data_IF_517588863549
#
_entry.id   IF_517588863549
#
_cell.length_a   1.000
_cell.length_b   1.000
_cell.length_c   1.000
_cell.angle_alpha   90.00
_cell.angle_beta   90.00
_cell.angle_gamma   90.00
#
_symmetry.space_group_name_H-M   'P 1'
#
loop_
_entity.id
_entity.type
_entity.pdbx_description
1 polymer ?
#
# COMPACT_ATOMS: atom_id res chain seq x y z
N UNK A 1 3.39 -2.88 12.16
CA UNK A 1 2.92 -2.03 13.09
C UNK A 1 3.47 -0.59 12.70
N UNK A 2 2.78 0.43 12.74
CA UNK A 2 3.10 1.88 12.61
C UNK A 2 2.42 2.81 14.20
N UNK A 3 3.57 2.81 14.25
CA UNK A 3 3.06 3.93 15.72
C UNK A 3 3.95 5.60 15.69
N UNK A 4 3.35 6.33 15.76
CA UNK A 4 4.00 7.38 15.74
C UNK A 4 5.21 7.81 14.97
N UNK A 5 4.96 7.36 13.49
CA UNK A 5 5.86 7.42 12.53
C UNK A 5 6.98 6.34 12.27
N UNK A 6 7.05 5.66 13.30
CA UNK A 6 8.22 4.61 13.13
C UNK A 6 7.16 3.22 12.60
N UNK A 7 8.37 2.93 12.07
CA UNK A 7 7.38 1.25 11.72
C UNK A 7 8.42 0.11 12.27
N UNK A 8 7.43 -1.19 12.84
CA UNK A 8 8.30 -2.08 13.49
C UNK A 8 7.78 -3.58 12.87
N UNK A 9 8.82 -4.65 12.95
CA UNK A 9 8.53 -5.57 12.68
C UNK A 9 7.81 -6.29 13.69
N UNK A 10 6.65 -6.79 13.83
CA UNK A 10 5.76 -7.90 14.56
C UNK A 10 6.15 -9.52 14.84
N UNK A 11 6.69 -9.58 13.30
CA UNK A 11 7.30 -11.05 13.36
C UNK A 11 8.82 -11.41 13.68
N UNK A 12 9.05 -9.69 14.43
CA UNK A 12 10.88 -9.91 15.04
C UNK A 12 10.64 -8.84 15.77
N UNK A 13 10.61 -9.51 17.17
CA UNK A 13 10.62 -8.97 18.59
C UNK A 13 12.05 -8.27 18.88
N UNK A 14 12.99 -8.75 18.13
CA UNK A 14 14.64 -8.04 18.82
C UNK A 14 14.88 -6.65 17.89
N UNK A 15 13.73 -6.55 16.84
CA UNK A 15 14.08 -5.63 15.22
C UNK A 15 13.88 -4.33 16.18
N UNK A 16 14.53 -2.89 16.18
CA UNK A 16 13.98 -1.71 16.24
C UNK A 16 13.59 -1.12 15.16
N UNK A 17 12.96 0.16 15.10
CA UNK A 17 12.58 0.80 13.93
C UNK A 17 12.99 0.36 12.61
N UNK A 18 12.41 0.56 11.72
CA UNK A 18 12.70 0.09 9.92
C UNK A 18 12.35 1.07 9.26
N UNK A 19 13.44 1.30 8.44
CA UNK A 19 13.43 2.48 7.31
C UNK A 19 12.34 1.70 6.58
N UNK A 20 11.42 2.99 5.72
CA UNK A 20 10.62 2.95 4.59
C UNK A 20 11.26 3.38 3.69
N UNK A 21 11.74 2.67 2.08
CA UNK A 21 12.25 3.00 1.22
C UNK A 21 11.69 2.86 -0.07
N UNK A 22 12.22 3.94 -0.78
CA UNK A 22 11.66 3.45 -2.28
C UNK A 22 12.19 2.82 -3.35
N UNK A 23 11.69 2.21 -4.09
CA UNK A 23 12.44 1.36 -5.23
C UNK A 23 11.62 2.28 -6.58
N UNK A 24 12.49 2.62 -7.83
CA UNK A 24 11.61 3.23 -8.56
C UNK A 24 10.59 1.88 -9.30
N UNK A 25 10.71 0.48 -9.34
CA UNK A 25 9.98 -0.68 -9.84
C UNK A 25 9.43 -1.04 -8.97
N UNK A 26 9.94 -1.05 -7.91
CA UNK A 26 8.29 -1.60 -6.38
C UNK A 26 7.83 -0.75 -5.72
N UNK A 27 8.08 0.28 -6.12
CA UNK A 27 7.08 1.48 -4.88
C UNK A 27 7.85 1.43 -3.53
N UNK A 28 7.42 1.80 -2.83
CA UNK A 28 7.61 2.08 -1.34
C UNK A 28 7.58 0.39 -0.62
N UNK A 29 8.06 0.03 0.20
CA UNK A 29 9.24 -1.25 0.92
C UNK A 29 9.18 -0.91 2.22
N UNK A 30 9.59 -1.55 3.25
CA UNK A 30 10.10 -2.13 4.53
C UNK A 30 11.10 -2.53 3.92
N UNK A 31 12.46 -2.00 4.24
CA UNK A 31 13.85 -2.52 4.70
C UNK A 31 14.00 -3.59 5.64
N UNK A 32 14.35 -4.72 5.35
CA UNK A 32 15.04 -5.63 6.25
C UNK A 32 13.34 -6.11 7.35
N UNK A 33 12.08 -6.17 6.85
CA UNK A 33 10.62 -6.55 7.35
C UNK A 33 11.23 -8.39 7.11
N UNK A 34 10.84 -9.27 7.38
CA UNK A 34 11.06 -10.40 8.31
C UNK A 34 9.45 -11.12 6.88
N UNK A 35 9.84 -11.82 6.04
CA UNK A 35 8.67 -12.11 5.49
C UNK A 35 8.66 -13.95 5.78
N UNK A 36 7.65 -14.21 6.21
CA UNK A 36 7.32 -16.01 6.36
C UNK A 36 6.71 -16.73 5.26
N UNK A 37 7.69 -17.77 4.72
CA UNK A 37 6.97 -18.63 4.01
C UNK A 37 5.99 -19.50 4.97
N UNK A 38 5.08 -19.87 4.04
CA UNK A 38 3.72 -20.49 4.72
C UNK A 38 3.18 -21.40 3.70
N UNK A 39 3.28 -23.00 4.02
CA UNK A 39 2.99 -23.71 3.02
C UNK A 39 1.68 -24.28 3.14
N UNK A 40 0.67 -23.62 3.84
CA UNK A 40 -0.68 -23.75 4.21
C UNK A 40 -1.66 -22.66 4.99
N UNK A 41 -2.93 -22.94 4.99
CA UNK A 41 -3.83 -21.73 5.33
C UNK A 41 -3.33 -22.03 6.91
N UNK A 42 -3.56 -23.00 7.72
CA UNK A 42 -2.99 -23.07 8.69
C UNK A 42 -1.79 -22.37 8.88
N UNK A 43 -0.75 -22.96 9.18
CA UNK A 43 0.92 -22.02 9.20
C UNK A 43 0.44 -20.44 8.56
N UNK A 44 -0.25 -20.19 8.05
CA UNK A 44 -0.15 -19.01 7.44
C UNK A 44 -1.11 -17.98 8.87
N UNK A 45 -2.14 -18.77 9.38
CA UNK A 45 -3.55 -18.07 10.00
C UNK A 45 -2.39 -18.10 11.73
N UNK A 46 -1.33 -18.87 11.62
CA UNK A 46 -0.29 -19.31 13.20
C UNK A 46 0.54 -17.59 12.99
N UNK A 47 1.21 -17.93 11.90
CA UNK A 47 2.05 -16.92 11.56
C UNK A 47 1.57 -15.30 12.19
N UNK A 48 -0.06 -15.08 11.10
CA UNK A 48 -0.68 -13.85 11.60
C UNK A 48 -0.50 -13.73 13.14
N UNK A 49 -1.44 -15.04 13.80
CA UNK A 49 -1.67 -14.83 15.26
C UNK A 49 -0.48 -14.74 16.43
N UNK A 50 0.84 -14.73 15.84
CA UNK A 50 1.96 -15.22 16.54
C UNK A 50 2.55 -13.26 16.51
N UNK A 51 2.16 -12.59 15.14
CA UNK A 51 2.67 -11.00 15.18
C UNK A 51 1.12 -10.14 15.84
N UNK A 52 -0.09 -10.57 15.95
CA UNK A 52 -1.00 -10.03 16.16
C UNK A 52 -0.64 -10.08 18.06
N UNK A 53 0.04 -11.33 18.83
CA UNK A 53 -0.04 -11.22 20.04
C UNK A 53 0.96 -10.28 20.47
N UNK A 54 1.87 -10.22 19.67
CA UNK A 54 3.26 -9.35 19.54
C UNK A 54 2.49 -7.62 20.12
N UNK A 55 2.18 -7.61 19.07
CA UNK A 55 1.00 -6.09 19.35
C UNK A 55 0.73 -5.73 20.52
N UNK A 56 -0.35 -7.38 21.00
CA UNK A 56 -0.98 -6.42 21.97
C UNK A 56 -0.06 -6.69 23.55
N UNK A 57 1.06 -7.49 23.71
CA UNK A 57 1.69 -7.66 24.28
C UNK A 57 2.43 -6.00 24.90
N UNK A 58 3.10 -5.71 23.25
CA UNK A 58 3.74 -4.94 23.38
C UNK A 58 2.12 -3.45 24.17
N UNK A 59 1.18 -3.38 23.75
CA UNK A 59 0.24 -2.53 24.32
C UNK A 59 -0.02 -2.61 25.81
N UNK A 60 0.04 -3.60 26.50
CA UNK A 60 0.17 -3.55 27.95
C UNK A 60 1.40 -2.74 28.49
N UNK A 61 2.19 -2.40 28.19
CA UNK A 61 3.62 -1.34 28.82
C UNK A 61 3.18 -0.70 28.31
N UNK A 62 2.05 0.42 27.54
CA UNK A 62 2.34 1.61 26.50
C UNK A 62 0.74 1.99 26.79
N UNK A 63 -0.11 1.66 27.84
CA UNK A 63 -1.49 2.69 27.86
C UNK A 63 -2.07 2.34 26.36
N UNK A 64 -2.88 1.16 26.10
CA UNK A 64 -3.73 1.09 24.92
C UNK A 64 -3.34 1.53 23.80
N UNK A 65 -2.06 1.01 23.26
CA UNK A 65 -1.29 1.52 22.18
C UNK A 65 -2.08 0.87 21.05
N UNK A 66 -2.71 -0.36 20.87
CA UNK A 66 -3.92 -0.33 19.67
C UNK A 66 -4.67 0.08 19.67
N UNK A 67 -5.14 1.14 19.83
CA UNK A 67 -5.92 2.37 19.98
C UNK A 67 -4.93 3.48 18.72
N UNK A 68 -4.00 3.44 18.82
CA UNK A 68 -2.63 4.63 18.62
C UNK A 68 -1.72 3.91 17.17
N UNK A 69 -1.87 2.44 17.41
CA UNK A 69 -1.19 2.51 16.55
C UNK A 69 -1.87 1.77 14.85
N UNK A 70 -0.97 1.72 13.97
CA UNK A 70 -1.96 1.14 12.38
C UNK A 70 -1.05 -0.31 12.40
N UNK A 71 -2.19 -1.52 12.02
CA UNK A 71 -1.21 -2.73 11.91
C UNK A 71 -1.34 -3.27 10.18
N UNK A 72 -0.46 -3.21 9.47
CA UNK A 72 -0.54 -3.81 8.16
C UNK A 72 -0.24 -5.55 8.17
N UNK A 73 -1.07 -6.00 7.41
CA UNK A 73 -0.62 -7.77 7.06
C UNK A 73 -0.81 -7.94 6.18
N UNK A 74 0.15 -8.28 5.30
CA UNK A 74 0.63 -8.28 3.89
C UNK A 74 0.67 -9.87 3.72
N UNK A 75 -0.46 -10.14 2.82
CA UNK A 75 -0.42 -11.69 2.22
C UNK A 75 0.23 -11.76 0.87
N UNK A 76 1.18 -12.52 0.43
CA UNK A 76 1.59 -12.72 -0.35
C UNK A 76 1.54 -14.34 -1.28
N UNK A 77 0.53 -13.95 -2.58
CA UNK A 77 0.28 -15.08 -3.28
C UNK A 77 1.26 -15.13 -4.12
N UNK A 78 1.69 -16.53 -4.71
CA UNK A 78 2.14 -17.13 -5.92
C UNK A 78 1.86 -18.33 -6.12
N UNK A 79 1.56 -18.40 -7.51
CA UNK A 79 0.68 -18.94 -8.24
C UNK A 79 1.18 -19.53 -9.32
N UNK A 80 2.07 -20.84 -9.15
CA UNK A 80 2.63 -21.25 -10.29
C UNK A 80 2.02 -22.74 -10.95
N UNK A 81 2.30 -22.52 -12.24
CA UNK A 81 1.36 -23.36 -13.24
C UNK A 81 0.83 -23.27 -14.48
N UNK A 82 0.43 -23.89 -15.35
CA UNK A 82 -0.02 -23.67 -16.98
C UNK A 82 1.32 -22.63 -17.70
N UNK A 83 2.62 -22.97 -17.49
CA UNK A 83 3.80 -21.67 -18.06
C UNK A 83 3.30 -20.70 -18.15
N UNK A 84 2.79 -20.09 -17.23
CA UNK A 84 2.40 -18.37 -16.38
C UNK A 84 2.43 -18.66 -14.95
N UNK A 85 3.16 -17.72 -14.25
CA UNK A 85 3.62 -17.56 -12.73
C UNK A 85 2.77 -16.09 -12.50
N UNK A 86 1.72 -16.09 -11.49
CA UNK A 86 1.03 -14.86 -11.32
C UNK A 86 1.21 -14.53 -9.40
N UNK A 87 1.62 -13.54 -9.50
CA UNK A 87 1.71 -12.73 -8.20
C UNK A 87 0.38 -12.36 -7.75
N UNK A 88 0.58 -12.30 -6.70
CA UNK A 88 -0.93 -11.37 -6.08
C UNK A 88 -0.30 -11.05 -4.59
N UNK A 89 -0.73 -9.80 -4.33
CA UNK A 89 -0.53 -8.86 -2.71
C UNK A 89 -2.08 -8.57 -1.84
N UNK A 90 -2.81 -9.50 -1.06
CA UNK A 90 -3.11 -8.47 -0.13
C UNK A 90 -2.76 -8.36 1.26
N UNK A 91 -3.05 -6.54 1.57
CA UNK A 91 -3.22 -6.19 2.54
C UNK A 91 -4.38 -5.83 3.25
N UNK A 92 -4.03 -6.03 4.63
CA UNK A 92 -4.98 -5.86 5.67
C UNK A 92 -4.38 -4.75 6.34
N UNK A 93 -5.29 -3.81 6.32
CA UNK A 93 -4.88 -2.95 7.12
C UNK A 93 -5.91 -2.52 8.36
N UNK A 94 -5.07 -2.76 9.44
CA UNK A 94 -6.22 -2.41 10.78
C UNK A 94 -5.92 -0.83 11.60
N UNK A 95 -6.25 0.35 11.00
CA UNK A 95 -5.97 1.87 11.33
C UNK A 95 -6.30 1.73 13.07
N UNK A 96 -5.62 3.28 13.39
CA UNK A 96 -5.63 3.42 14.74
C UNK A 96 -7.02 4.17 14.97
N UNK A 97 -7.39 4.35 15.72
CA UNK A 97 -9.12 4.99 16.32
C UNK A 97 -8.78 6.67 15.71
N UNK A 98 -10.26 6.78 15.31
CA UNK A 98 -10.82 7.94 14.34
C UNK A 98 -10.41 9.42 14.92
N UNK A 99 -11.22 8.62 16.67
CA UNK A 99 -11.55 9.37 17.39
C UNK A 99 -10.76 10.83 18.26
N UNK A 100 -11.22 11.90 18.18
CA UNK A 100 -10.76 12.45 18.52
C UNK A 100 -10.28 12.50 19.81
N UNK A 101 -8.78 12.29 20.40
CA UNK A 101 -7.97 12.23 21.88
C UNK A 101 -8.51 13.86 22.42
N UNK A 102 -9.70 13.67 23.37
CA UNK A 102 -9.85 14.76 23.68
C UNK A 102 -9.09 15.02 24.67
N UNK A 103 -8.35 16.34 25.18
CA UNK A 103 -7.19 16.40 25.61
C UNK A 103 -7.81 16.15 27.31
N UNK A 104 -7.84 15.22 27.60
CA UNK A 104 -7.54 14.92 29.44
C UNK A 104 -6.69 15.97 30.07
N UNK A 105 -7.65 16.72 30.90
CA UNK A 105 -6.94 17.99 31.36
C UNK A 105 -6.01 17.62 32.27
N UNK A 106 -4.92 19.01 32.05
CA UNK A 106 -3.87 19.34 32.88
C UNK A 106 -3.05 18.52 33.53
N UNK A 107 -2.65 17.62 33.29
CA UNK A 107 -1.26 16.38 33.55
C UNK A 107 -0.71 16.15 32.46
N UNK A 108 -1.04 16.42 31.17
CA UNK A 108 -0.02 16.15 30.25
C UNK A 108 1.18 16.12 29.72
N UNK A 109 2.44 15.33 29.73
CA UNK A 109 3.60 15.57 29.71
C UNK A 109 3.73 15.72 28.16
N UNK A 110 4.94 16.73 28.02
CA UNK A 110 4.70 17.18 26.37
C UNK A 110 5.62 15.82 25.63
N UNK A 111 5.52 14.52 26.15
CA UNK A 111 5.94 13.27 25.45
C UNK A 111 4.45 13.02 24.71
N UNK A 112 3.19 12.66 25.81
CA UNK A 112 1.78 12.92 25.12
C UNK A 112 1.67 13.51 24.22
N UNK A 113 2.09 15.13 24.23
CA UNK A 113 0.79 15.82 22.71
C UNK A 113 1.93 15.54 22.03
N UNK A 114 3.17 15.54 21.45
CA UNK A 114 4.03 14.48 20.57
C UNK A 114 2.98 13.75 19.84
N UNK A 115 2.97 12.11 20.97
CA UNK A 115 2.41 11.61 20.65
C UNK A 115 0.36 11.36 20.00
N UNK A 116 -0.06 12.10 20.52
CA UNK A 116 -1.42 12.41 20.20
C UNK A 116 -1.27 13.19 18.97
N UNK A 117 -0.19 14.07 18.55
CA UNK A 117 -0.01 14.81 17.29
C UNK A 117 0.11 13.71 15.90
N UNK A 118 1.23 12.75 16.32
CA UNK A 118 1.48 11.91 15.23
C UNK A 118 1.00 11.32 14.58
N UNK A 119 -0.41 10.28 16.30
CA UNK A 119 -0.92 9.57 15.74
C UNK A 119 -2.34 9.99 14.95
N UNK A 120 -2.84 11.16 15.18
CA UNK A 120 -4.14 12.14 14.01
C UNK A 120 -3.21 12.55 13.21
N UNK A 121 -1.50 12.74 12.57
CA UNK A 121 -1.02 13.18 11.57
C UNK A 121 -1.21 12.12 10.46
N UNK A 122 -0.79 10.59 10.77
CA UNK A 122 -1.21 9.68 9.98
C UNK A 122 -2.40 9.33 8.96
N UNK A 123 -3.52 9.75 10.06
CA UNK A 123 -4.81 9.47 9.63
C UNK A 123 -5.26 11.04 9.20
N UNK A 124 -4.83 12.34 8.51
CA UNK A 124 -4.82 13.63 8.39
C UNK A 124 -4.33 12.97 7.39
N UNK A 125 -3.44 13.00 6.99
CA UNK A 125 -2.46 12.60 5.77
C UNK A 125 -3.45 11.47 5.03
N UNK A 126 -3.42 10.51 6.08
CA UNK A 126 -4.36 9.76 4.84
C UNK A 126 -5.83 10.64 4.21
N UNK A 127 -6.46 10.99 5.40
CA UNK A 127 -7.95 12.00 4.31
C UNK A 127 -7.44 12.79 3.34
N UNK A 128 -6.41 13.62 3.45
CA UNK A 128 -5.63 14.40 2.41
C UNK A 128 -5.81 13.68 1.06
N UNK A 129 -4.79 12.62 1.01
CA UNK A 129 -4.50 11.65 0.33
C UNK A 129 -6.25 11.08 -0.71
N UNK A 130 -6.72 10.45 0.46
CA UNK A 130 -7.89 10.34 -0.46
C UNK A 130 -8.89 11.28 -0.66
N UNK A 131 -8.76 12.43 -0.43
CA UNK A 131 -9.71 13.88 -0.78
C UNK A 131 -8.77 14.19 -1.90
N UNK A 132 -7.61 14.20 -2.04
CA UNK A 132 -6.76 14.80 -3.62
C UNK A 132 -7.12 12.97 -4.76
N UNK A 133 -7.17 11.70 -4.44
CA UNK A 133 -7.18 11.05 -5.03
C UNK A 133 -9.23 10.99 -5.31
N UNK A 134 -9.60 11.55 -5.24
CA UNK A 134 -11.46 11.53 -4.94
C UNK A 134 -11.86 12.56 -5.79
N UNK A 135 -10.93 13.60 -6.21
CA UNK A 135 -11.06 14.74 -7.02
C UNK A 135 -10.41 14.87 -8.43
N UNK A 136 -9.80 13.32 -8.55
CA UNK A 136 -8.63 13.14 -9.67
C UNK A 136 -7.06 13.43 -9.71
N UNK A 137 -6.90 13.75 -8.61
CA UNK A 137 -5.66 14.01 -8.77
C UNK A 137 -4.60 12.89 -8.64
N UNK A 138 -3.97 12.52 -9.60
CA UNK A 138 -2.94 11.37 -9.37
C UNK A 138 -2.50 11.04 -11.07
N UNK A 139 -1.70 10.42 -10.97
CA UNK A 139 -0.57 10.02 -12.16
C UNK A 139 -1.43 9.39 -13.05
N UNK A 140 -2.02 8.92 -12.54
CA UNK A 140 -3.07 7.39 -13.81
C UNK A 140 -4.60 8.22 -13.93
N UNK A 141 -4.83 9.53 -13.70
CA UNK A 141 -6.16 9.95 -13.85
C UNK A 141 -6.24 11.49 -15.12
N UNK A 142 -5.06 11.97 -15.36
CA UNK A 142 -4.66 13.38 -16.39
C UNK A 142 -5.04 14.29 -15.61
N UNK A 143 -5.34 14.02 -14.14
CA UNK A 143 -5.15 15.43 -13.41
C UNK A 143 -3.96 15.97 -12.89
N UNK A 144 -3.11 17.00 -13.09
CA UNK A 144 -1.63 16.97 -12.86
C UNK A 144 -1.83 17.69 -11.23
N UNK A 145 -2.68 17.32 -9.86
CA UNK A 145 -2.43 17.50 -8.38
C UNK A 145 -1.41 16.71 -8.49
N UNK A 146 -0.94 17.69 -7.03
CA UNK A 146 -0.37 16.68 -6.06
C UNK A 146 -0.89 16.01 -4.81
N UNK A 147 -0.65 14.56 -4.98
CA UNK A 147 -0.89 13.51 -3.74
C UNK A 147 0.42 13.29 -2.63
N UNK A 148 -0.46 13.40 -1.30
CA UNK A 148 0.94 13.57 -0.41
C UNK A 148 1.20 12.58 0.15
N UNK A 149 1.42 11.62 -0.54
CA UNK A 149 1.73 10.24 -0.20
C UNK A 149 3.11 10.08 0.92
N UNK A 150 4.18 11.38 0.71
CA UNK A 150 5.21 11.24 1.49
C UNK A 150 5.26 11.62 3.09
N UNK A 151 3.95 12.12 3.33
CA UNK A 151 4.28 13.14 4.16
C UNK A 151 3.74 12.03 5.48
N UNK A 152 3.64 10.54 5.50
CA UNK A 152 3.26 9.83 6.49
C UNK A 152 3.73 8.03 6.41
N UNK A 153 4.24 7.45 6.90
CA UNK A 153 4.58 5.99 6.59
C UNK A 153 3.87 5.42 6.46
N UNK A 154 1.93 5.63 6.95
CA UNK A 154 1.21 4.83 6.46
C UNK A 154 0.78 4.77 5.18
N UNK A 155 0.87 6.50 4.73
CA UNK A 155 0.03 6.31 3.29
C UNK A 155 1.44 6.48 2.37
N UNK A 156 2.40 5.84 2.78
CA UNK A 156 3.41 5.70 1.79
C UNK A 156 3.22 4.22 0.98
N UNK A 157 3.56 3.11 2.31
CA UNK A 157 2.66 1.78 2.56
C UNK A 157 1.19 0.99 1.86
N UNK A 158 0.19 2.66 1.95
CA UNK A 158 -0.72 2.08 1.10
C UNK A 158 -0.61 2.85 -0.15
N UNK A 159 -0.02 3.33 -0.87
CA UNK A 159 0.12 4.18 -2.09
C UNK A 159 -0.41 2.95 -3.45
N UNK A 160 -0.04 1.51 -3.16
CA UNK A 160 0.06 0.45 -4.19
C UNK A 160 -1.59 0.22 -4.45
N UNK A 161 -2.29 0.27 -2.62
CA UNK A 161 -4.11 -0.08 -2.94
C UNK A 161 -4.72 1.44 -2.91
N UNK A 162 -4.02 2.65 -2.67
CA UNK A 162 -4.76 3.94 -2.68
C UNK A 162 -4.67 4.29 -4.39
N UNK A 163 -2.97 4.28 -4.73
CA UNK A 163 -3.01 5.24 -6.04
C UNK A 163 -3.47 4.15 -7.04
N UNK A 164 -4.70 3.77 -7.50
CA UNK A 164 -5.25 2.94 -8.22
C UNK A 164 -4.68 1.56 -8.92
N UNK A 165 -3.56 1.49 -8.45
CA UNK A 165 -3.10 -0.24 -9.14
C UNK A 165 -3.80 -0.84 -8.42
N UNK A 166 -4.07 -1.03 -7.73
CA UNK A 166 -4.96 -2.33 -6.51
C UNK A 166 -6.35 -1.87 -6.84
N UNK A 167 -6.79 -2.75 -6.01
CA UNK A 167 -8.39 -2.82 -5.75
C UNK A 167 -8.21 -2.50 -3.94
N UNK A 168 -8.96 -1.19 -3.48
CA UNK A 168 -9.34 -1.41 -2.04
C UNK A 168 -10.87 -1.49 -1.21
N UNK A 169 -11.00 -1.99 -0.62
CA UNK A 169 -12.42 -1.88 0.15
C UNK A 169 -12.20 -1.39 1.20
N UNK A 170 -12.67 -0.74 2.19
CA UNK A 170 -13.11 0.07 3.20
C UNK A 170 -14.23 -0.49 4.49
N UNK A 171 -13.91 -0.52 5.55
CA UNK A 171 -14.87 -1.16 6.39
C UNK A 171 -14.79 0.09 7.21
N UNK A 172 -16.42 0.63 7.42
CA UNK A 172 -16.53 1.72 7.88
C UNK A 172 -16.90 1.50 9.31
N UNK A 173 -16.69 1.24 10.33
CA UNK A 173 -17.32 1.09 11.52
C UNK A 173 -17.55 1.95 12.21
N UNK A 174 -19.35 2.14 12.79
CA UNK A 174 -20.03 2.83 13.19
C UNK A 174 -20.60 2.69 14.27
N UNK A 175 -20.77 3.24 15.54
CA UNK A 175 -21.37 2.96 16.74
C UNK A 175 -22.92 3.56 16.31
N UNK A 176 -23.99 2.83 17.32
CA UNK A 176 -25.27 3.12 16.89
C UNK A 176 -25.90 3.94 18.29
N UNK A 177 -24.52 4.65 18.86
CA UNK A 177 -25.06 4.89 20.50
C UNK A 177 -25.25 6.95 19.91
N UNK A 178 -25.91 7.57 20.28
CA UNK A 178 -26.42 9.14 20.00
C UNK A 178 -25.61 9.56 20.57
N UNK A 179 -24.20 9.39 21.59
CA UNK A 179 -23.20 10.11 22.12
C UNK A 179 -22.09 10.00 21.40
N UNK A 180 -21.58 9.13 20.29
CA UNK A 180 -20.60 9.27 18.79
C UNK A 180 -21.43 9.35 17.64
N UNK A 181 -22.94 10.00 17.43
CA UNK A 181 -23.03 10.49 17.03
C UNK A 181 -22.22 11.87 15.18
N UNK A 182 -21.66 12.27 16.05
CA UNK A 182 -20.33 13.39 15.81
C UNK A 182 -19.39 12.38 14.95
N UNK A 183 -18.75 11.39 15.58
CA UNK A 183 -17.74 10.38 14.89
C UNK A 183 -18.22 9.25 13.78
N UNK A 184 -19.69 8.82 14.34
CA UNK A 184 -19.99 8.10 13.38
C UNK A 184 -19.97 8.92 11.92
N UNK A 185 -20.60 10.41 11.76
CA UNK A 185 -20.87 11.03 10.91
C UNK A 185 -19.41 11.68 9.91
N UNK A 186 -18.08 11.92 10.61
CA UNK A 186 -16.90 11.62 10.30
C UNK A 186 -16.39 10.72 9.93
N UNK A 187 -16.89 9.28 10.18
CA UNK A 187 -16.17 8.10 9.51
C UNK A 187 -16.99 8.24 8.15
N UNK A 188 -18.59 8.05 8.28
CA UNK A 188 -19.41 7.59 6.74
C UNK A 188 -19.16 8.62 5.94
N UNK A 189 -18.51 9.90 6.01
CA UNK A 189 -17.72 11.02 5.45
C UNK A 189 -16.62 11.08 4.81
N UNK A 190 -15.57 9.92 5.68
CA UNK A 190 -14.43 9.79 5.57
C UNK A 190 -14.88 8.39 4.18
N UNK A 191 -15.61 7.39 4.33
CA UNK A 191 -15.89 6.44 3.65
C UNK A 191 -16.66 7.10 2.36
N UNK A 192 -17.12 7.86 2.10
CA UNK A 192 -17.89 8.64 1.36
C UNK A 192 -16.48 9.01 0.43
N UNK A 193 -15.66 9.87 0.68
CA UNK A 193 -14.54 10.40 0.10
C UNK A 193 -13.80 8.80 -0.80
N UNK A 194 -13.76 8.02 0.34
CA UNK A 194 -12.67 7.32 -0.24
C UNK A 194 -13.51 6.04 -1.29
N UNK A 195 -14.92 6.18 -1.12
CA UNK A 195 -15.85 5.61 -2.14
C UNK A 195 -15.40 6.09 -3.98
N UNK A 196 -15.20 7.42 -4.00
CA UNK A 196 -15.04 8.06 -5.30
C UNK A 196 -13.37 7.92 -5.35
N UNK A 197 -12.78 7.50 -4.93
CA UNK A 197 -11.62 7.21 -5.76
C UNK A 197 -11.46 5.78 -6.69
N UNK A 198 -11.26 6.01 -7.59
CA UNK A 198 -11.32 5.65 -8.90
C UNK A 198 -9.98 4.15 -8.83
N UNK A 199 -10.33 3.23 -9.07
CA UNK A 199 -8.99 2.24 -9.08
C UNK A 199 -8.67 1.54 -10.54
N UNK A 200 -7.66 1.78 -11.59
CA UNK A 200 -7.44 0.72 -12.75
C UNK A 200 -6.51 -0.14 -12.17
N UNK A 201 -7.37 -1.65 -11.43
CA UNK A 201 -6.38 -2.81 -11.69
C UNK A 201 -5.32 -3.08 -12.46
N UNK A 202 -3.86 -2.99 -11.71
CA UNK A 202 -3.03 -3.67 -13.27
C UNK A 202 -2.30 -4.99 -12.44
N UNK A 203 -2.67 -6.31 -13.26
CA UNK A 203 -1.99 -7.51 -13.03
C UNK A 203 -0.64 -7.08 -12.61
N UNK A 204 0.14 -7.52 -11.18
CA UNK A 204 1.25 -7.25 -11.14
C UNK A 204 2.06 -8.79 -11.52
N UNK A 205 3.09 -9.05 -12.25
CA UNK A 205 4.04 -10.18 -12.87
C UNK A 205 4.91 -10.04 -12.13
N UNK A 206 5.47 -11.03 -12.00
CA UNK A 206 6.91 -11.72 -11.12
C UNK A 206 7.29 -10.98 -11.85
N UNK A 207 8.83 -10.14 -11.29
CA UNK A 207 9.59 -9.03 -12.25
C UNK A 207 10.42 -10.12 -13.21
N UNK A 208 10.88 -11.47 -13.22
CA UNK A 208 11.36 -12.36 -14.27
C UNK A 208 10.15 -12.79 -15.53
N UNK A 209 9.28 -12.85 -14.74
CA UNK A 209 8.31 -12.86 -15.87
C UNK A 209 7.87 -11.62 -16.86
N UNK A 210 7.71 -10.50 -16.12
CA UNK A 210 7.78 -9.46 -16.85
C UNK A 210 8.75 -9.30 -18.12
N UNK A 211 10.38 -9.41 -17.06
CA UNK A 211 11.25 -9.22 -17.92
C UNK A 211 11.12 -10.23 -19.16
N UNK A 212 10.43 -10.95 -19.23
CA UNK A 212 10.38 -12.58 -20.43
C UNK A 212 9.71 -11.54 -21.25
N UNK A 213 8.34 -11.20 -20.89
CA UNK A 213 7.60 -10.19 -21.78
C UNK A 213 7.75 -9.22 -22.05
N UNK A 214 8.71 -8.46 -21.51
CA UNK A 214 9.28 -7.36 -22.44
C UNK A 214 10.47 -7.91 -23.26
N UNK A 215 11.36 -8.84 -22.95
CA UNK A 215 12.28 -9.34 -24.05
C UNK A 215 11.12 -9.71 -25.25
N UNK A 216 10.38 -10.97 -25.08
CA UNK A 216 9.79 -10.95 -26.19
C UNK A 216 9.13 -9.70 -27.36
N UNK A 217 8.79 -9.05 -26.58
CA UNK A 217 7.71 -7.96 -27.34
C UNK A 217 9.40 -6.92 -28.12
N UNK A 218 10.20 -7.21 -27.00
CA UNK A 218 11.71 -6.56 -28.21
C UNK A 218 12.01 -7.47 -29.42
N UNK A 219 11.96 -8.84 -29.21
CA UNK A 219 12.24 -9.54 -30.27
C UNK A 219 10.96 -9.58 -31.13
N UNK A 220 10.17 -9.43 -31.31
CA UNK A 220 8.99 -9.29 -31.73
C UNK A 220 8.77 -7.87 -32.96
N UNK A 221 9.45 -6.64 -32.24
CA UNK A 221 9.72 -5.07 -32.72
C UNK A 221 10.70 -5.87 -33.57
N UNK A 222 11.72 -5.82 -33.22
CA UNK A 222 13.35 -6.18 -33.61
C UNK A 222 12.59 -6.96 -35.21
N UNK A 223 12.43 -8.28 -35.10
CA UNK A 223 12.00 -9.10 -36.20
C UNK A 223 11.41 -8.51 -37.03
N UNK A 224 9.91 -7.35 -36.77
CA UNK A 224 9.05 -6.88 -37.96
C UNK A 224 10.04 -5.83 -38.60
N UNK A 225 11.20 -5.26 -37.77
CA UNK A 225 12.06 -3.94 -38.43
C UNK A 225 12.96 -5.22 -39.24
N UNK A 226 13.28 -5.76 -39.02
CA UNK A 226 14.35 -6.73 -39.35
C UNK A 226 13.72 -6.95 -41.16
N UNK A 227 12.18 -7.63 -41.05
CA UNK A 227 11.75 -7.60 -42.55
C UNK A 227 11.43 -6.55 -42.89
N UNK A 228 11.18 -5.51 -42.56
CA UNK A 228 10.67 -3.83 -43.13
C UNK A 228 12.01 -3.60 -43.75
N UNK A 229 13.10 -3.58 -43.02
CA UNK A 229 14.65 -3.32 -43.88
C UNK A 229 14.71 -4.45 -44.88
N UNK A 230 14.24 -5.90 -45.02
CA UNK A 230 14.94 -6.81 -45.92
C UNK A 230 14.13 -6.52 -46.88
N UNK A 231 13.06 -6.15 -46.83
CA UNK A 231 11.71 -5.60 -48.00
C UNK A 231 12.34 -4.36 -48.82
N UNK A 232 12.79 -3.63 -48.19
CA UNK A 232 13.69 -2.04 -48.42
C UNK A 232 14.83 -2.78 -49.61
N UNK A 233 15.18 -3.02 -49.25
CA UNK A 233 16.60 -3.77 -49.65
C UNK A 233 16.27 -4.47 -50.88
N UNK A 234 15.64 -5.30 -50.84
CA UNK A 234 15.10 -6.28 -51.88
C UNK A 234 14.86 -5.05 -52.77
N UNK A 235 13.63 -4.11 -52.68
CA UNK A 235 13.04 -3.16 -53.72
C UNK A 235 14.31 -2.22 -53.93
N UNK A 236 15.21 -1.99 -53.57
CA UNK A 236 16.20 -0.84 -53.68
C UNK A 236 17.38 -1.98 -54.62
N UNK A 237 17.45 -2.85 -54.29
CA UNK A 237 18.36 -3.99 -55.22
C UNK A 237 17.49 -3.77 -56.67
N UNK A 238 16.29 -4.25 -56.90
CA UNK A 238 15.64 -4.33 -57.82
C UNK A 238 15.08 -3.20 -59.02
N UNK A 239 15.34 -2.00 -58.43
CA UNK A 239 15.20 -1.00 -58.84
C UNK A 239 14.97 -1.30 -60.59
N UNK A 240 14.73 -0.26 -61.37
CA UNK A 240 14.65 -0.42 -62.90
C UNK A 240 16.04 -0.21 -63.50
N UNK A 241 16.45 -0.77 -64.78
CA UNK A 241 17.82 -0.75 -65.30
C UNK A 241 17.35 0.64 -65.63
N UNK A 242 18.57 1.53 -65.73
CA UNK A 242 18.69 2.97 -66.38
C UNK A 242 19.02 2.65 -67.70
#
# INVERSE_FOLDING_TARGET
EIYNEQVSDLQNAAGGALAVRHHPQRGFFVEGLKITPCKDLAGTLSTIYHGLNRRRVGAHNLNEASSRSHCLISVHVHRQGGGESRFGKITFADLAGSERLKATGSNTTKSSHRETGSINKSLFVLGKVISALSKGSGANQGGGGFVPYRDSKLTQLLIDSLGGRGRAAMLACCSPLAEHSEETLNTLHFAELALNVKSQPVVILDPQDQMILDLHATIKALRDDNRQLAEQLKMAMTGPPG
#
